data_IF_054298294877
#
_entry.id   IF_054298294877
#
_cell.length_a   1.000
_cell.length_b   1.000
_cell.length_c   1.000
_cell.angle_alpha   90.00
_cell.angle_beta   90.00
_cell.angle_gamma   90.00
#
_symmetry.space_group_name_H-M   'P 1'
#
loop_
_entity.id
_entity.type
_entity.pdbx_description
1 polymer ?
#
# COMPACT_ATOMS: atom_id res chain seq x y z
N UNK A 1 -14.22 15.06 10.18
CA UNK A 1 -13.78 13.89 9.39
C UNK A 1 -15.31 12.88 8.96
N UNK A 2 -15.29 12.64 7.44
CA UNK A 2 -16.31 12.82 7.04
C UNK A 2 -16.90 11.28 6.43
N UNK A 3 -16.32 10.06 7.30
CA UNK A 3 -15.76 9.30 7.13
C UNK A 3 -14.87 8.56 6.36
N UNK A 4 -14.15 9.47 5.46
CA UNK A 4 -13.22 9.17 4.50
C UNK A 4 -11.90 8.47 5.10
N UNK A 5 -11.17 7.65 4.33
CA UNK A 5 -10.48 6.65 4.32
C UNK A 5 -9.37 7.34 3.27
N UNK A 6 -7.91 6.93 3.59
CA UNK A 6 -6.73 7.64 2.81
C UNK A 6 -5.83 6.06 2.93
N UNK A 7 -5.50 5.70 1.33
CA UNK A 7 -4.52 4.64 1.01
C UNK A 7 -3.18 5.76 0.47
N UNK A 8 -1.88 5.91 0.74
CA UNK A 8 -0.85 6.59 0.95
C UNK A 8 -0.06 5.06 -0.25
N UNK A 9 0.12 5.69 -1.48
CA UNK A 9 1.00 4.59 -2.06
C UNK A 9 2.50 5.10 -2.20
N UNK A 10 3.14 4.00 -1.90
CA UNK A 10 5.09 4.73 -1.78
C UNK A 10 5.60 3.70 -2.91
N UNK A 11 6.58 4.77 -3.29
CA UNK A 11 8.00 3.58 -3.70
C UNK A 11 8.81 3.44 -2.24
N UNK A 12 8.78 2.18 -2.27
CA UNK A 12 9.99 1.91 -1.27
C UNK A 12 11.29 1.12 -1.70
N UNK A 13 12.63 1.59 -1.23
CA UNK A 13 13.66 1.33 -1.24
C UNK A 13 14.28 0.50 0.40
N UNK A 14 13.91 -1.38 -0.26
CA UNK A 14 14.19 -1.64 0.62
C UNK A 14 15.27 -2.52 1.19
N UNK A 15 16.52 -2.31 0.28
CA UNK A 15 17.80 -2.96 0.48
C UNK A 15 17.66 -4.29 0.76
N UNK A 16 18.86 -4.81 1.63
CA UNK A 16 18.92 -5.83 2.48
C UNK A 16 17.86 -6.38 3.74
N UNK A 17 17.26 -7.39 3.45
CA UNK A 17 15.91 -7.30 4.07
C UNK A 17 16.05 -8.56 5.29
N UNK A 18 15.56 -8.02 6.17
CA UNK A 18 15.52 -9.11 7.50
C UNK A 18 14.41 -10.26 7.28
N UNK A 19 14.22 -11.43 7.78
CA UNK A 19 12.65 -12.07 8.41
C UNK A 19 12.88 -11.35 9.67
N UNK A 20 11.22 -10.86 9.82
CA UNK A 20 11.09 -10.39 11.44
C UNK A 20 9.74 -11.41 11.70
N UNK A 21 9.86 -12.04 12.56
CA UNK A 21 8.95 -13.15 13.29
C UNK A 21 7.79 -12.32 14.14
N UNK A 22 6.45 -12.96 13.93
CA UNK A 22 5.55 -12.25 14.18
C UNK A 22 5.07 -12.06 16.07
N UNK A 23 5.31 -11.12 16.51
CA UNK A 23 5.39 -10.40 18.14
C UNK A 23 6.67 -10.04 18.25
N UNK A 24 7.46 -10.03 17.42
CA UNK A 24 9.52 -9.47 17.34
C UNK A 24 9.00 -8.29 18.31
N UNK A 25 9.61 -7.96 18.99
CA UNK A 25 10.11 -6.74 19.72
C UNK A 25 11.61 -5.54 18.99
N UNK A 26 11.48 -5.94 18.23
CA UNK A 26 12.82 -5.59 17.54
C UNK A 26 12.21 -3.76 17.09
N UNK A 27 12.79 -3.09 17.26
CA UNK A 27 12.89 -1.38 16.88
C UNK A 27 13.61 -0.87 15.71
N UNK A 28 14.93 -1.56 15.88
CA UNK A 28 15.86 -1.50 14.50
C UNK A 28 16.29 -2.59 14.25
N UNK A 29 17.03 -2.84 12.98
CA UNK A 29 17.75 -3.63 12.24
C UNK A 29 18.53 -4.84 13.37
N UNK A 30 18.11 -6.21 13.14
CA UNK A 30 19.79 -6.66 13.97
C UNK A 30 20.47 -6.67 13.89
N UNK A 31 20.78 -6.01 12.33
CA UNK A 31 22.81 -5.84 12.21
C UNK A 31 22.30 -4.36 11.23
N UNK A 32 23.52 -3.86 11.40
CA UNK A 32 23.91 -2.80 10.47
C UNK A 32 24.04 -3.02 8.99
N UNK A 33 24.13 -4.29 8.69
CA UNK A 33 23.86 -4.60 7.43
C UNK A 33 22.79 -4.77 6.73
N UNK A 34 21.31 -4.77 7.58
CA UNK A 34 20.16 -4.65 7.54
C UNK A 34 19.36 -3.29 6.75
N UNK A 35 18.82 -3.23 6.08
CA UNK A 35 18.09 -2.02 5.84
C UNK A 35 16.31 -2.21 6.36
N UNK A 36 15.89 -3.42 5.83
CA UNK A 36 13.87 -3.40 6.24
C UNK A 36 13.69 -4.45 6.47
N UNK A 37 12.60 -4.74 7.25
CA UNK A 37 12.04 -6.42 7.45
C UNK A 37 10.92 -6.62 7.05
N UNK A 38 10.74 -8.10 6.44
CA UNK A 38 9.69 -8.34 5.46
C UNK A 38 8.93 -9.88 6.94
N UNK A 39 7.93 -10.25 7.14
CA UNK A 39 7.26 -11.39 7.58
C UNK A 39 7.55 -12.74 6.71
N UNK A 40 8.04 -12.48 5.17
CA UNK A 40 9.04 -14.11 4.71
C UNK A 40 9.36 -13.24 3.41
N UNK A 41 10.38 -14.12 3.13
CA UNK A 41 11.54 -13.51 2.32
C UNK A 41 11.33 -14.08 1.03
N UNK A 42 10.89 -15.15 1.03
CA UNK A 42 10.42 -15.09 -0.89
C UNK A 42 8.89 -14.82 -0.61
N UNK A 43 7.87 -14.85 -0.28
CA UNK A 43 6.47 -13.95 -0.64
C UNK A 43 6.06 -13.23 0.51
N UNK A 44 6.69 -12.15 0.73
CA UNK A 44 5.99 -10.73 1.86
C UNK A 44 4.83 -10.45 1.26
N UNK A 45 4.60 -10.22 2.51
CA UNK A 45 2.57 -9.42 3.01
C UNK A 45 3.14 -8.11 3.28
N UNK A 46 4.21 -8.10 3.91
CA UNK A 46 4.67 -7.07 5.06
C UNK A 46 5.75 -6.30 4.84
N UNK A 47 6.50 -5.44 5.12
CA UNK A 47 7.44 -4.50 5.27
C UNK A 47 7.45 -4.05 6.33
N UNK A 48 8.55 -4.27 7.29
CA UNK A 48 9.09 -2.64 7.62
C UNK A 48 10.05 -2.06 7.44
N UNK A 49 10.13 -0.65 7.45
CA UNK A 49 11.06 0.61 7.28
C UNK A 49 11.48 1.11 8.20
N UNK A 50 12.18 0.89 9.37
CA UNK A 50 12.92 1.37 10.28
C UNK A 50 12.46 3.16 10.23
N UNK A 51 13.12 3.45 11.68
CA UNK A 51 12.34 5.36 11.96
C UNK A 51 13.88 5.96 11.38
N UNK A 52 14.79 4.92 11.43
CA UNK A 52 16.14 5.41 10.95
C UNK A 52 16.26 5.71 9.55
N UNK A 53 15.27 5.14 8.34
CA UNK A 53 15.63 4.97 7.09
C UNK A 53 13.77 5.58 6.49
N UNK A 54 13.03 5.87 7.48
CA UNK A 54 11.53 6.59 7.08
C UNK A 54 11.96 7.59 5.95
N UNK A 55 12.67 8.56 5.91
CA UNK A 55 13.01 9.81 5.34
C UNK A 55 13.54 9.53 4.11
N UNK A 56 14.48 8.67 4.06
CA UNK A 56 15.24 8.45 2.82
C UNK A 56 14.58 7.36 2.10
N UNK A 57 14.06 6.67 2.50
CA UNK A 57 13.18 4.63 1.54
C UNK A 57 12.09 4.96 1.56
N UNK A 58 11.62 5.79 1.90
CA UNK A 58 10.04 6.05 1.58
C UNK A 58 9.42 7.09 0.77
N UNK A 59 9.27 7.13 -0.48
CA UNK A 59 9.11 8.26 -1.57
C UNK A 59 7.64 8.18 -1.75
N UNK A 60 6.46 8.76 -1.05
CA UNK A 60 5.16 9.05 -1.45
C UNK A 60 4.88 8.96 -2.67
N UNK A 61 3.96 8.87 -3.71
CA UNK A 61 3.66 8.84 -5.44
C UNK A 61 2.22 8.96 -5.13
N UNK A 62 1.69 8.38 -4.71
CA UNK A 62 0.20 9.29 -4.70
C UNK A 62 -0.60 8.63 -3.03
N UNK A 63 -1.94 9.84 -2.96
CA UNK A 63 -3.08 9.09 -1.93
C UNK A 63 -3.98 8.95 -3.04
N UNK A 64 -4.58 8.03 -2.06
CA UNK A 64 -5.80 7.25 -2.52
C UNK A 64 -6.94 7.65 -1.69
N UNK A 65 -8.12 8.53 -1.55
CA UNK A 65 -8.78 8.63 -0.67
C UNK A 65 -9.91 8.14 -0.76
N UNK A 66 -10.92 7.29 -0.08
CA UNK A 66 -12.14 6.43 -0.33
C UNK A 66 -13.28 6.64 0.88
N UNK A 67 -14.30 6.35 0.40
CA UNK A 67 -15.55 6.58 1.12
C UNK A 67 -15.82 4.99 1.55
N UNK A 68 -16.27 4.06 2.87
CA UNK A 68 -16.61 3.02 2.72
C UNK A 68 -17.91 2.93 3.30
N UNK A 69 -19.51 2.69 2.27
CA UNK A 69 -20.24 2.29 2.56
C UNK A 69 -20.73 1.22 3.44
N UNK A 70 -21.81 0.73 4.63
CA UNK A 70 -21.79 -0.03 5.12
C UNK A 70 -22.82 -1.39 4.23
N UNK A 71 -22.32 -2.26 4.16
CA UNK A 71 -22.88 -3.35 3.42
C UNK A 71 -24.49 -3.58 2.99
N UNK A 72 -25.09 -3.18 1.87
CA UNK A 72 -26.17 -3.72 1.19
C UNK A 72 -25.89 -4.03 -0.18
N UNK A 73 -26.53 -5.12 -0.38
CA UNK A 73 -26.43 -6.26 -1.22
C UNK A 73 -26.56 -5.85 -2.67
N UNK A 74 -24.76 -6.14 -3.47
CA UNK A 74 -24.69 -6.46 -4.95
C UNK A 74 -25.06 -5.55 -5.50
N UNK A 75 -23.94 -5.13 -5.86
CA UNK A 75 -23.51 -4.00 -7.48
C UNK A 75 -22.29 -3.65 -8.02
N UNK A 76 -21.49 -3.85 -8.71
CA UNK A 76 -20.25 -3.69 -9.02
C UNK A 76 -20.26 -2.26 -9.66
N UNK A 77 -19.38 -0.91 -9.12
CA UNK A 77 -19.45 0.23 -9.93
C UNK A 77 -18.21 0.09 -10.14
N UNK A 78 -17.91 0.39 -11.73
CA UNK A 78 -16.72 0.09 -12.43
C UNK A 78 -15.87 1.43 -12.07
N UNK A 79 -14.66 1.67 -11.57
CA UNK A 79 -13.84 2.81 -11.78
C UNK A 79 -13.27 2.97 -12.76
N UNK A 80 -13.99 4.26 -12.68
CA UNK A 80 -13.72 5.24 -13.60
C UNK A 80 -11.87 5.91 -13.50
N UNK A 81 -11.12 5.30 -13.91
CA UNK A 81 -9.84 5.66 -13.90
C UNK A 81 -9.27 5.73 -14.98
N UNK A 82 -9.48 6.11 -16.11
CA UNK A 82 -9.27 6.00 -17.59
C UNK A 82 -8.40 7.07 -17.86
N UNK A 83 -7.98 8.23 -17.25
CA UNK A 83 -7.94 9.83 -17.89
C UNK A 83 -6.36 10.12 -17.50
N UNK A 84 -6.11 9.40 -16.16
CA UNK A 84 -4.87 10.09 -15.72
C UNK A 84 -3.86 9.08 -15.96
N UNK A 85 -2.88 9.45 -16.76
CA UNK A 85 -1.50 8.88 -17.00
C UNK A 85 -0.25 9.89 -16.93
N UNK A 86 0.35 9.78 -15.52
CA UNK A 86 1.85 10.55 -15.40
C UNK A 86 2.86 9.63 -16.30
N UNK A 87 3.41 10.16 -17.04
CA UNK A 87 5.12 9.49 -17.30
C UNK A 87 5.04 7.80 -17.43
N UNK A 88 4.68 6.87 -18.39
CA UNK A 88 5.18 5.70 -18.45
C UNK A 88 4.80 4.75 -17.65
N UNK A 89 4.52 4.99 -16.22
CA UNK A 89 4.20 4.11 -15.22
C UNK A 89 2.62 3.29 -14.89
N UNK A 90 1.62 3.59 -16.43
CA UNK A 90 0.42 4.13 -16.18
C UNK A 90 -0.16 2.43 -16.47
N UNK A 91 0.59 1.77 -16.84
CA UNK A 91 -0.02 0.23 -16.48
C UNK A 91 0.12 -0.40 -14.81
N UNK A 92 1.21 0.17 -14.35
CA UNK A 92 1.10 -0.77 -12.97
C UNK A 92 0.39 0.22 -11.60
N UNK A 93 0.05 1.23 -12.14
CA UNK A 93 -0.80 2.21 -11.47
C UNK A 93 -2.43 1.23 -12.19
N UNK A 94 -2.42 1.55 -13.31
CA UNK A 94 -3.93 0.82 -13.41
C UNK A 94 -4.38 -0.64 -12.70
N UNK A 95 -2.95 -0.99 -12.61
CA UNK A 95 -3.60 -2.68 -12.37
C UNK A 95 -3.62 -2.62 -10.97
N UNK A 96 -2.84 -1.60 -10.00
CA UNK A 96 -2.65 -1.64 -8.79
C UNK A 96 -4.43 -0.77 -8.28
N UNK A 97 -4.73 0.03 -9.10
CA UNK A 97 -6.08 0.56 -8.71
C UNK A 97 -7.26 -0.35 -9.18
N UNK A 98 -6.91 -1.43 -10.31
CA UNK A 98 -8.05 -2.34 -10.74
C UNK A 98 -7.65 -3.27 -9.22
N UNK A 99 -6.87 -3.62 -8.53
CA UNK A 99 -6.33 -4.18 -7.14
C UNK A 99 -7.42 -4.01 -6.15
N UNK A 100 -7.19 -2.28 -5.83
CA UNK A 100 -7.64 -1.51 -4.86
C UNK A 100 -9.18 -2.14 -4.80
N UNK A 101 -9.64 -1.44 -6.39
CA UNK A 101 -10.96 -1.45 -6.26
C UNK A 101 -11.83 -3.07 -6.35
N UNK A 102 -11.14 -3.87 -6.53
CA UNK A 102 -11.49 -5.33 -6.44
C UNK A 102 -11.47 -5.74 -5.12
N UNK A 103 -10.20 -5.14 -3.88
CA UNK A 103 -10.35 -4.94 -2.88
C UNK A 103 -11.19 -4.15 -1.38
N UNK A 104 -11.58 -3.43 -2.19
CA UNK A 104 -12.73 -2.07 -1.83
C UNK A 104 -13.72 -2.40 -1.87
N UNK A 105 -15.12 -2.32 -0.16
CA UNK A 105 -16.13 -2.15 -1.03
C UNK A 105 -16.84 -1.39 -1.74
N UNK A 106 -17.76 -2.34 -2.75
CA UNK A 106 -18.44 -1.17 -3.66
C UNK A 106 -19.26 -0.18 -3.24
N UNK A 107 -18.77 0.85 -3.94
CA UNK A 107 -20.04 2.45 -3.42
C UNK A 107 -21.56 1.75 -4.26
N UNK A 108 -22.78 2.11 -3.49
CA UNK A 108 -23.81 2.66 -4.92
C UNK A 108 -24.19 3.77 -4.61
N UNK A 109 -24.65 4.93 -5.73
CA UNK A 109 -25.47 6.29 -5.24
C UNK A 109 -26.55 5.76 -5.39
N UNK A 110 -27.47 6.41 -4.29
CA UNK A 110 -28.67 6.49 -4.55
C UNK A 110 -28.89 8.01 -4.21
#
# INVERSE_FOLDING_TARGET
DNGEKHLVFCRVVLGNIEKIEAGSQQCEPSSPALDSGADDLLNPKWYIVWSRNINTHILPECVVSYKCSSRQNGETIGVELLNWIPNGSGLVVAKLFSKLGSLLPAHKVE
#
